data_IF_376016932148
#
_entry.id   IF_376016932148
#
_cell.length_a   1.000
_cell.length_b   1.000
_cell.length_c   1.000
_cell.angle_alpha   90.00
_cell.angle_beta   90.00
_cell.angle_gamma   90.00
#
_symmetry.space_group_name_H-M   'P 1'
#
loop_
_entity.id
_entity.type
_entity.pdbx_description
1 polymer ?
#
# COMPACT_ATOMS: atom_id res chain seq x y z
N UNK A 1 -30.41 53.65 -7.55
CA UNK A 1 -30.22 52.37 -8.57
C UNK A 1 -28.99 51.60 -7.27
N UNK A 2 -29.72 50.34 -6.37
CA UNK A 2 -29.11 49.66 -6.36
C UNK A 2 -28.46 48.54 -6.87
N UNK A 3 -27.36 48.25 -7.17
CA UNK A 3 -27.20 47.16 -8.08
C UNK A 3 -26.56 46.02 -6.46
N UNK A 4 -27.39 44.62 -7.14
CA UNK A 4 -27.08 43.40 -6.12
C UNK A 4 -26.13 42.53 -7.07
N UNK A 5 -24.95 42.21 -6.60
CA UNK A 5 -23.76 41.91 -7.40
C UNK A 5 -24.32 40.25 -7.27
N UNK A 6 -24.82 39.10 -7.47
CA UNK A 6 -25.30 37.79 -7.27
C UNK A 6 -24.10 36.90 -7.24
N UNK A 7 -23.53 36.58 -6.67
CA UNK A 7 -22.11 35.76 -6.30
C UNK A 7 -22.98 34.24 -6.71
N UNK A 8 -22.66 33.79 -7.63
CA UNK A 8 -22.71 32.44 -8.19
C UNK A 8 -20.98 31.48 -7.59
N UNK A 9 -21.72 30.68 -6.39
CA UNK A 9 -20.34 29.72 -5.83
C UNK A 9 -20.64 28.57 -6.56
N UNK A 10 -20.61 28.36 -7.93
CA UNK A 10 -20.34 26.72 -8.52
C UNK A 10 -19.52 25.84 -7.53
N UNK A 11 -20.31 24.82 -6.37
CA UNK A 11 -19.55 24.21 -5.71
C UNK A 11 -19.24 22.89 -6.74
N UNK A 12 -18.13 22.71 -7.51
CA UNK A 12 -17.51 21.70 -8.10
C UNK A 12 -17.38 20.68 -7.24
N UNK A 13 -18.26 19.51 -7.30
CA UNK A 13 -18.11 18.27 -6.48
C UNK A 13 -17.46 17.69 -7.71
N UNK A 14 -16.08 17.83 -6.32
CA UNK A 14 -14.57 16.15 -6.69
C UNK A 14 -15.82 15.39 -6.37
N UNK A 15 -16.05 14.55 -7.05
CA UNK A 15 -16.31 12.86 -6.74
C UNK A 15 -15.09 12.01 -6.73
N UNK A 16 -14.25 12.03 -5.64
CA UNK A 16 -12.92 11.34 -5.44
C UNK A 16 -13.96 9.96 -5.28
N UNK A 17 -13.17 9.27 -6.43
CA UNK A 17 -13.44 7.48 -7.22
C UNK A 17 -12.38 7.03 -5.63
N UNK A 18 -13.61 6.45 -4.49
CA UNK A 18 -12.37 5.58 -4.00
C UNK A 18 -11.39 4.48 -4.60
N UNK A 19 -9.92 4.52 -3.82
CA UNK A 19 -9.74 3.33 -4.05
C UNK A 19 -9.92 2.34 -3.65
N UNK A 20 -10.29 1.20 -4.33
CA UNK A 20 -10.40 -0.09 -3.49
C UNK A 20 -9.28 -1.34 -3.38
N UNK A 21 -9.13 -1.42 -2.67
CA UNK A 21 -8.02 -2.74 -1.92
C UNK A 21 -8.74 -4.29 -1.85
N UNK A 22 -8.71 -4.54 -2.26
CA UNK A 22 -8.90 -6.23 -2.23
C UNK A 22 -7.82 -7.20 -1.87
N UNK A 23 -7.83 -7.38 -1.06
CA UNK A 23 -6.69 -8.47 0.23
C UNK A 23 -7.69 -9.94 -0.33
N UNK A 24 -7.17 -11.11 -0.48
CA UNK A 24 -7.49 -12.12 -0.55
C UNK A 24 -6.77 -13.29 0.28
N UNK A 25 -7.29 -13.38 1.58
CA UNK A 25 -6.33 -14.10 2.25
C UNK A 25 -6.27 -15.11 2.48
N UNK A 26 -5.23 -16.06 2.74
CA UNK A 26 -4.69 -17.50 2.58
C UNK A 26 -6.61 -18.54 2.73
N UNK A 27 -6.47 -19.41 2.32
CA UNK A 27 -7.30 -20.36 2.42
C UNK A 27 -7.70 -21.09 3.75
N UNK A 28 -6.45 -21.15 4.61
CA UNK A 28 -6.55 -21.75 6.07
C UNK A 28 -7.23 -20.82 6.64
N UNK A 29 -7.70 -21.40 8.19
CA UNK A 29 -8.18 -20.44 9.29
C UNK A 29 -7.34 -19.28 9.45
N UNK A 30 -6.16 -18.16 9.76
CA UNK A 30 -5.31 -17.64 9.85
C UNK A 30 -5.49 -17.61 11.39
N UNK A 31 -4.69 -17.48 12.17
CA UNK A 31 -4.45 -17.12 13.85
C UNK A 31 -4.76 -15.96 13.67
N UNK A 32 -5.04 -15.36 14.72
CA UNK A 32 -5.13 -13.91 15.11
C UNK A 32 -4.40 -12.94 14.95
N UNK A 33 -2.73 -13.54 14.69
CA UNK A 33 -1.35 -12.77 14.41
C UNK A 33 -1.51 -12.43 12.63
N UNK A 34 -1.95 -13.46 12.51
CA UNK A 34 -2.10 -13.48 10.59
C UNK A 34 -2.88 -11.93 10.01
N UNK A 35 -4.31 -12.70 10.94
CA UNK A 35 -5.51 -11.38 10.62
C UNK A 35 -4.71 -9.93 10.96
N UNK A 36 -3.98 -9.49 11.94
CA UNK A 36 -3.13 -8.57 12.20
C UNK A 36 -2.51 -8.00 11.50
N UNK A 37 -1.53 -8.94 10.50
CA UNK A 37 -0.47 -8.93 9.59
C UNK A 37 -1.60 -8.51 8.24
N UNK A 38 -2.23 -8.50 8.18
CA UNK A 38 -2.82 -8.54 6.89
C UNK A 38 -3.75 -7.61 6.65
N UNK A 39 -4.24 -7.03 7.93
CA UNK A 39 -4.77 -5.69 8.19
C UNK A 39 -4.24 -4.79 7.50
N UNK A 40 -2.29 -4.88 8.95
CA UNK A 40 -1.62 -4.12 8.25
C UNK A 40 -0.95 -4.23 7.19
N UNK A 41 -0.89 -4.98 6.33
CA UNK A 41 -0.73 -4.71 4.68
C UNK A 41 -2.10 -3.83 4.02
N UNK A 42 -2.82 -4.28 4.33
CA UNK A 42 -4.04 -3.73 3.57
C UNK A 42 -4.22 -1.78 4.13
N UNK A 43 -3.97 -1.86 5.30
CA UNK A 43 -3.37 -0.07 5.66
C UNK A 43 -2.38 0.44 5.27
N UNK A 44 -1.36 -0.41 4.91
CA UNK A 44 -0.42 0.22 4.03
C UNK A 44 -0.10 0.59 2.53
N UNK A 45 -1.14 -0.58 2.14
CA UNK A 45 -1.39 -0.47 0.77
C UNK A 45 -2.27 0.98 0.45
N UNK A 46 -3.29 0.95 1.29
CA UNK A 46 -4.50 2.14 0.82
C UNK A 46 -4.22 3.53 1.68
N UNK A 47 -3.04 3.90 2.56
CA UNK A 47 -1.88 5.05 3.03
C UNK A 47 -1.07 5.02 1.43
N UNK A 48 -0.82 4.16 1.05
CA UNK A 48 0.07 4.53 -0.27
C UNK A 48 -0.37 4.87 -1.24
N UNK A 49 -1.71 4.17 -1.44
CA UNK A 49 -2.04 4.91 -2.76
C UNK A 49 -2.77 6.27 -2.47
N UNK A 50 -3.28 6.56 -1.53
CA UNK A 50 -3.85 7.52 -0.98
C UNK A 50 -2.69 9.34 -0.70
N UNK A 51 -1.66 8.64 -0.85
CA UNK A 51 -0.40 9.40 -0.40
C UNK A 51 -0.72 9.96 1.19
N UNK A 52 -1.00 9.02 2.32
CA UNK A 52 -0.50 9.03 3.41
C UNK A 52 -0.04 9.34 4.15
N UNK A 53 0.92 10.06 4.24
CA UNK A 53 2.41 9.81 4.96
C UNK A 53 2.16 9.63 6.67
N UNK A 54 1.47 10.30 7.46
CA UNK A 54 0.81 9.96 8.03
C UNK A 54 0.91 8.77 8.96
N UNK A 55 -0.37 7.46 8.03
CA UNK A 55 -0.33 6.64 8.62
C UNK A 55 0.34 5.78 7.79
N UNK A 56 1.21 5.87 6.81
CA UNK A 56 2.29 5.12 6.45
C UNK A 56 3.86 5.28 7.42
N UNK A 57 3.96 6.62 7.91
CA UNK A 57 4.93 6.73 9.26
C UNK A 57 4.71 6.07 10.38
N UNK A 58 3.53 5.82 11.06
CA UNK A 58 3.24 4.93 12.11
C UNK A 58 3.09 3.65 11.78
N UNK A 59 3.19 2.93 10.19
CA UNK A 59 3.23 1.49 9.57
C UNK A 59 4.70 1.00 9.76
N UNK A 60 5.73 2.37 9.22
CA UNK A 60 6.82 1.85 8.94
C UNK A 60 7.85 1.62 10.24
N UNK A 61 8.96 0.70 9.88
CA UNK A 61 9.48 0.50 11.12
C UNK A 61 11.10 2.06 10.93
N UNK A 62 11.35 2.14 12.33
CA UNK A 62 12.63 3.40 12.12
C UNK A 62 13.40 3.02 10.56
N UNK A 63 14.17 1.80 10.50
CA UNK A 63 14.54 1.16 9.45
C UNK A 63 14.19 0.89 8.47
N UNK A 64 13.01 1.33 7.97
CA UNK A 64 12.08 0.83 6.91
C UNK A 64 13.35 0.84 5.84
N UNK A 65 13.16 -0.31 4.86
CA UNK A 65 13.93 -0.32 3.26
C UNK A 65 13.11 -0.64 2.35
N UNK A 66 13.04 0.38 1.18
CA UNK A 66 11.94 -0.28 0.01
C UNK A 66 12.84 -0.40 -1.10
N UNK A 67 12.97 -2.03 -1.50
CA UNK A 67 13.56 -1.74 -2.81
C UNK A 67 12.06 -2.10 -4.21
N UNK A 68 12.44 -0.97 -4.85
CA UNK A 68 11.38 -1.05 -5.79
C UNK A 68 11.26 -2.26 -7.04
N UNK A 69 10.65 -2.24 -8.07
CA UNK A 69 10.64 -3.21 -8.99
C UNK A 69 11.55 -2.98 -10.28
N UNK A 70 12.38 -1.46 -9.93
CA UNK A 70 13.16 -1.23 -10.76
C UNK A 70 15.01 -1.37 -10.06
N UNK A 71 14.73 -2.12 -8.87
CA UNK A 71 15.41 -2.49 -8.19
C UNK A 71 16.62 -0.97 -7.40
N UNK A 72 16.04 -0.13 -7.54
CA UNK A 72 16.06 0.97 -6.59
C UNK A 72 15.87 1.00 -4.90
N UNK A 73 17.06 1.32 -4.29
CA UNK A 73 16.56 1.23 -2.85
C UNK A 73 16.64 2.24 -2.18
N UNK A 74 14.95 2.73 -1.49
CA UNK A 74 14.64 3.97 -0.65
C UNK A 74 15.07 3.85 1.32
N UNK A 75 15.75 4.24 1.49
CA UNK A 75 15.38 4.44 3.13
C UNK A 75 14.07 5.21 3.10
N UNK A 76 13.45 5.20 4.61
CA UNK A 76 12.24 4.98 5.13
C UNK A 76 12.01 6.55 4.40
N UNK A 77 12.64 7.92 4.78
CA UNK A 77 12.72 9.07 4.68
C UNK A 77 12.46 9.34 3.24
N UNK A 78 12.91 8.73 2.17
CA UNK A 78 13.44 9.01 0.82
C UNK A 78 11.86 8.67 0.53
N UNK A 79 11.35 7.49 0.68
CA UNK A 79 10.45 6.43 0.39
C UNK A 79 9.00 7.13 0.97
N UNK A 80 9.12 7.47 1.82
CA UNK A 80 8.04 8.78 2.63
C UNK A 80 7.51 9.78 1.30
N UNK A 81 8.78 11.00 1.36
CA UNK A 81 8.74 11.75 0.21
C UNK A 81 8.07 11.28 -1.14
N UNK A 82 8.43 9.90 -1.53
CA UNK A 82 8.11 9.49 -2.72
C UNK A 82 6.69 9.18 -2.74
N UNK A 83 6.14 8.41 -1.80
CA UNK A 83 4.63 8.02 -1.13
C UNK A 83 3.83 9.33 -1.27
N UNK A 84 4.32 10.30 -0.89
CA UNK A 84 3.62 11.48 -0.71
C UNK A 84 2.37 12.25 -1.52
N UNK A 85 2.80 11.49 -2.84
CA UNK A 85 2.11 11.96 -3.85
C UNK A 85 0.78 11.02 -4.17
N UNK A 86 -0.36 11.25 -4.43
CA UNK A 86 -1.35 10.06 -4.35
C UNK A 86 -1.40 9.77 -5.65
N UNK A 87 -1.25 8.28 -5.85
CA UNK A 87 -0.79 7.99 -6.85
C UNK A 87 -2.39 7.37 -7.49
N UNK A 88 -2.19 7.89 -9.32
CA UNK A 88 -3.15 7.11 -10.14
C UNK A 88 -3.63 5.50 -10.45
N UNK A 89 -3.42 4.69 -9.07
CA UNK A 89 -3.67 3.98 -8.69
C UNK A 89 -5.32 3.39 -8.68
N UNK A 90 -5.64 2.10 -9.34
CA UNK A 90 -7.27 1.54 -9.28
C UNK A 90 -7.18 0.40 -9.19
N UNK A 91 -8.09 -0.65 -8.76
CA UNK A 91 -8.42 -1.88 -8.80
C UNK A 91 -6.75 -2.69 -8.51
N UNK A 92 -6.27 -2.14 -7.18
CA UNK A 92 -5.38 -2.54 -6.13
C UNK A 92 -5.83 -4.00 -5.72
N UNK A 93 -5.66 -4.87 -6.01
CA UNK A 93 -5.60 -6.50 -5.54
C UNK A 93 -4.39 -7.03 -5.28
N UNK A 94 -4.41 -7.64 -4.14
CA UNK A 94 -3.38 -8.67 -3.35
C UNK A 94 -3.74 -9.70 -3.05
N UNK A 95 -2.96 -10.73 -3.82
CA UNK A 95 -3.75 -12.13 -3.70
C UNK A 95 -2.14 -13.36 -3.62
N UNK A 96 -2.44 -14.72 -3.54
CA UNK A 96 -1.22 -15.48 -3.52
C UNK A 96 -0.49 -15.44 -2.17
N UNK A 97 -1.34 -15.10 -0.94
CA UNK A 97 -0.63 -14.60 0.66
C UNK A 97 -0.11 -15.30 1.10
N UNK A 98 1.45 -15.70 1.45
CA UNK A 98 1.70 -17.09 2.29
C UNK A 98 2.67 -16.38 3.08
N UNK A 99 2.47 -16.67 4.62
CA UNK A 99 2.73 -15.99 5.68
C UNK A 99 3.73 -16.59 6.59
N UNK A 100 4.92 -16.36 6.65
CA UNK A 100 5.89 -17.41 7.45
C UNK A 100 5.92 -16.45 8.90
N UNK A 101 6.16 -17.21 10.18
CA UNK A 101 6.27 -16.66 11.46
C UNK A 101 7.49 -17.24 11.83
N UNK A 102 8.33 -16.04 12.30
CA UNK A 102 9.69 -16.71 13.26
C UNK A 102 8.82 -15.96 14.31
N UNK A 103 8.78 -16.87 14.92
CA UNK A 103 8.44 -16.43 16.84
C UNK A 103 7.43 -15.54 16.78
N UNK A 104 7.12 -14.54 17.95
CA UNK A 104 6.27 -13.78 17.74
C UNK A 104 7.21 -11.88 17.79
N UNK A 105 8.29 -12.56 16.72
CA UNK A 105 9.28 -10.89 16.56
C UNK A 105 9.43 -10.54 15.17
N UNK A 106 9.03 -11.38 14.33
CA UNK A 106 9.18 -11.18 13.07
C UNK A 106 8.13 -12.30 11.68
N UNK A 107 7.64 -11.64 10.76
CA UNK A 107 6.92 -12.10 9.61
C UNK A 107 7.46 -12.17 8.25
N UNK A 108 7.48 -12.97 7.79
CA UNK A 108 7.97 -12.70 6.18
C UNK A 108 6.42 -13.40 5.25
N UNK A 109 5.89 -12.03 4.42
CA UNK A 109 4.85 -11.99 3.98
C UNK A 109 5.27 -12.35 2.50
N UNK A 110 4.87 -13.01 1.57
CA UNK A 110 4.80 -12.77 -0.17
C UNK A 110 3.58 -12.75 -0.42
N UNK A 111 3.22 -12.58 -1.83
CA UNK A 111 2.46 -12.26 -2.26
C UNK A 111 2.43 -11.80 -3.83
N UNK A 112 1.21 -11.88 -4.10
CA UNK A 112 1.37 -11.09 -5.75
C UNK A 112 0.37 -9.78 -5.63
N UNK A 113 0.82 -8.81 -6.31
CA UNK A 113 -0.29 -7.52 -6.16
C UNK A 113 -0.55 -7.32 -7.75
N UNK A 114 -1.94 -6.73 -7.60
CA UNK A 114 -1.92 -6.45 -9.31
C UNK A 114 -2.96 -4.97 -9.04
N UNK A 115 -2.60 -4.24 -9.85
CA UNK A 115 -3.09 -3.24 -10.24
C UNK A 115 -3.14 -2.46 -11.44
N UNK A 116 -4.07 -0.95 -11.68
CA UNK A 116 -3.67 -0.66 -13.02
C UNK A 116 -3.25 0.61 -12.35
N UNK A 117 -2.70 1.42 -13.30
CA UNK A 117 -1.43 2.46 -13.16
C UNK A 117 -1.84 3.59 -14.28
N UNK A 118 -1.85 5.23 -13.43
CA UNK A 118 -1.80 5.73 -15.14
C UNK A 118 -2.75 6.04 -15.80
N UNK A 119 -3.02 7.12 -16.14
CA UNK A 119 -4.55 7.60 -17.15
C UNK A 119 -5.01 6.20 -18.17
N UNK A 120 -4.02 5.41 -18.20
CA UNK A 120 -4.25 4.80 -19.58
C UNK A 120 -4.28 3.55 -18.94
N UNK A 121 -4.38 3.48 -17.75
CA UNK A 121 -4.59 2.11 -16.85
C UNK A 121 -4.15 1.00 -17.38
N UNK A 122 -2.87 1.16 -17.28
CA UNK A 122 -1.90 -0.32 -17.48
C UNK A 122 -1.41 -1.21 -16.23
N UNK A 123 -1.74 -2.14 -16.56
CA UNK A 123 -1.91 -3.33 -15.86
C UNK A 123 -0.90 -3.51 -15.21
N UNK A 124 -0.58 -3.83 -13.85
CA UNK A 124 1.19 -4.32 -13.63
C UNK A 124 0.68 -5.18 -12.48
N UNK A 125 1.15 -6.21 -12.56
CA UNK A 125 1.42 -7.12 -12.15
C UNK A 125 2.95 -7.39 -11.28
N UNK A 126 3.27 -7.69 -9.50
CA UNK A 126 4.11 -7.68 -9.38
C UNK A 126 4.05 -8.61 -8.00
N UNK A 127 5.25 -9.20 -7.88
CA UNK A 127 5.47 -10.47 -6.74
C UNK A 127 6.33 -9.58 -5.89
N UNK A 128 5.76 -9.33 -4.84
CA UNK A 128 6.54 -8.89 -3.26
C UNK A 128 6.72 -10.00 -2.50
N UNK A 129 7.49 -9.45 -1.77
CA UNK A 129 8.49 -9.53 -0.43
C UNK A 129 8.22 -8.30 0.61
N UNK A 130 7.48 -8.85 2.05
CA UNK A 130 7.37 -8.09 2.74
C UNK A 130 7.73 -8.44 4.22
N UNK A 131 8.78 -7.54 5.11
CA UNK A 131 9.18 -8.12 5.91
C UNK A 131 8.18 -7.10 7.21
N UNK A 132 7.77 -7.90 8.55
CA UNK A 132 7.30 -7.19 9.96
C UNK A 132 7.96 -7.40 10.79
N UNK A 133 8.53 -6.80 11.52
CA UNK A 133 8.67 -6.92 12.96
C UNK A 133 7.81 -6.38 14.14
N UNK A 134 7.91 -7.19 15.19
CA UNK A 134 7.06 -6.43 16.10
C UNK A 134 7.92 -5.60 16.89
N UNK A 135 7.41 -4.58 17.64
CA UNK A 135 8.25 -3.24 18.18
C UNK A 135 7.16 -3.20 19.10
N UNK A 136 7.28 -4.30 20.27
CA UNK A 136 6.35 -4.04 21.72
C UNK A 136 5.34 -4.25 21.59
N UNK A 137 4.85 -5.20 20.63
CA UNK A 137 3.47 -5.52 20.49
C UNK A 137 2.91 -4.97 19.03
N UNK A 138 3.39 -4.16 18.62
CA UNK A 138 3.54 -3.09 17.49
C UNK A 138 3.73 -3.78 16.03
N UNK A 139 3.16 -4.46 15.04
CA UNK A 139 3.90 -4.76 13.81
C UNK A 139 3.77 -3.95 13.09
N UNK A 140 5.22 -3.54 12.88
CA UNK A 140 5.66 -2.69 11.24
C UNK A 140 6.63 -3.21 10.46
N UNK A 141 5.73 -2.60 8.97
CA UNK A 141 7.08 -3.36 8.04
C UNK A 141 8.41 -2.56 7.95
N UNK A 142 9.29 -3.64 8.53
CA UNK A 142 10.93 -3.10 8.33
C UNK A 142 11.24 -3.38 6.69
N UNK A 143 10.83 -3.80 5.73
CA UNK A 143 11.42 -3.84 4.62
C UNK A 143 10.43 -4.62 3.41
N UNK A 144 10.43 -3.99 2.57
CA UNK A 144 9.69 -4.86 0.92
C UNK A 144 10.43 -4.60 -0.19
N UNK A 145 10.23 -5.07 -1.10
CA UNK A 145 10.40 -5.68 -2.00
C UNK A 145 9.80 -6.11 -3.16
N UNK A 146 9.78 -5.69 -4.41
CA UNK A 146 9.03 -5.82 -5.67
C UNK A 146 9.71 -6.27 -6.66
N UNK A 147 9.02 -6.90 -7.45
CA UNK A 147 9.83 -7.56 -8.90
C UNK A 147 8.60 -7.70 -9.70
N UNK A 148 8.71 -7.31 -11.14
CA UNK A 148 7.53 -7.39 -12.62
C UNK A 148 7.62 -8.79 -12.42
N UNK A 149 6.33 -9.05 -12.47
CA UNK A 149 6.15 -10.60 -13.32
C UNK A 149 6.34 -10.51 -14.58
N UNK A 150 7.03 -11.08 -14.98
CA UNK A 150 7.13 -10.94 -16.29
C UNK A 150 5.96 -12.61 -17.37
N UNK A 151 5.09 -11.38 -18.25
CA UNK A 151 3.78 -12.11 -18.58
C UNK A 151 4.87 -12.61 -19.70
N UNK A 152 5.30 -14.39 -19.52
CA UNK A 152 5.41 -15.39 -20.89
C UNK A 152 4.24 -15.32 -21.72
N UNK A 153 4.38 -14.80 -22.56
CA UNK A 153 3.30 -15.17 -23.78
C UNK A 153 3.28 -16.54 -24.16
#
# INVERSE_FOLDING_TARGET
MKYYIIFFITLTHYTSVAQSTKIIAPTKPSSALEKILIQEMYDLSNAWGMGDTATLSKLLAPEYRHSDVFGEIQHRNEWLILAAKKKDIANLEINDIEILMYYDSMAIITGKMTYLFGTEKIKQDIRFTQIFGNYNGQWKRTAFQGTYIKNTK
#
